data_IF_964984797083
#
_entry.id   IF_964984797083
#
_cell.length_a   1.000
_cell.length_b   1.000
_cell.length_c   1.000
_cell.angle_alpha   90.00
_cell.angle_beta   90.00
_cell.angle_gamma   90.00
#
_symmetry.space_group_name_H-M   'P 1'
#
loop_
_entity.id
_entity.type
_entity.pdbx_description
1 polymer ?
#
# COMPACT_ATOMS: atom_id res chain seq x y z
N UNK A 1 -7.00 14.12 29.48
CA UNK A 1 -7.27 12.66 30.05
C UNK A 1 -6.75 11.57 28.80
N UNK A 2 -5.91 10.89 29.16
CA UNK A 2 -5.53 9.60 27.83
C UNK A 2 -6.94 8.71 28.10
N UNK A 3 -7.67 8.29 27.25
CA UNK A 3 -8.48 7.43 27.41
C UNK A 3 -8.24 6.06 26.94
N UNK A 4 -7.76 5.42 28.21
CA UNK A 4 -7.41 4.02 28.04
C UNK A 4 -8.02 2.88 26.83
N UNK A 5 -7.66 2.89 25.47
CA UNK A 5 -8.47 2.06 25.07
C UNK A 5 -7.89 0.91 25.15
N UNK A 6 -8.50 -0.39 25.73
CA UNK A 6 -8.22 -1.23 26.26
C UNK A 6 -7.27 -2.07 25.23
N UNK A 7 -6.59 -1.98 24.89
CA UNK A 7 -5.39 -2.90 23.63
C UNK A 7 -5.10 -4.29 23.90
N UNK A 8 -6.30 -5.29 23.02
CA UNK A 8 -6.32 -6.72 23.23
C UNK A 8 -5.20 -7.16 22.61
N UNK A 9 -4.45 -5.83 21.78
CA UNK A 9 -2.90 -6.62 20.76
C UNK A 9 -1.62 -5.68 21.42
N UNK A 10 -0.64 -6.14 21.47
CA UNK A 10 0.43 -4.95 22.04
C UNK A 10 1.19 -4.49 20.76
N UNK A 11 1.54 -3.52 20.32
CA UNK A 11 1.66 -2.73 19.45
C UNK A 11 3.18 -3.49 18.97
N UNK A 12 4.13 -4.22 19.63
CA UNK A 12 5.27 -5.04 19.22
C UNK A 12 4.69 -6.04 18.00
N UNK A 13 3.20 -6.47 18.34
CA UNK A 13 2.83 -7.23 16.99
C UNK A 13 2.23 -6.66 15.72
N UNK A 14 1.34 -5.82 15.81
CA UNK A 14 0.34 -5.31 14.91
C UNK A 14 1.16 -4.15 14.31
N UNK A 15 2.04 -3.83 14.29
CA UNK A 15 3.01 -1.92 13.92
C UNK A 15 3.80 -2.77 12.86
N UNK A 16 4.37 -3.98 13.22
CA UNK A 16 5.63 -4.52 12.17
C UNK A 16 4.25 -5.21 11.33
N UNK A 17 3.22 -5.63 11.27
CA UNK A 17 2.12 -6.42 10.34
C UNK A 17 1.64 -5.52 9.75
N UNK A 18 1.39 -4.29 10.19
CA UNK A 18 0.67 -3.05 9.47
C UNK A 18 1.75 -2.51 8.81
N UNK A 19 3.37 -2.42 8.65
CA UNK A 19 4.19 -1.69 7.83
C UNK A 19 4.70 -2.91 6.78
N UNK A 20 4.44 -4.45 7.38
CA UNK A 20 5.03 -5.32 6.42
C UNK A 20 3.73 -4.89 5.03
N UNK A 21 2.59 -5.02 5.55
CA UNK A 21 1.51 -5.11 4.58
C UNK A 21 1.42 -3.38 3.77
N UNK A 22 1.90 -2.51 3.60
CA UNK A 22 2.04 -1.52 3.39
C UNK A 22 3.64 -1.23 2.78
N UNK A 23 4.70 -2.08 3.03
CA UNK A 23 5.64 -1.91 1.73
C UNK A 23 5.32 -2.98 1.03
N UNK A 24 4.80 -3.67 0.77
CA UNK A 24 4.34 -5.06 0.04
C UNK A 24 3.48 -4.36 -1.48
N UNK A 25 2.53 -3.53 -1.54
CA UNK A 25 2.02 -2.82 -3.12
C UNK A 25 3.36 -2.13 -3.43
N UNK A 26 4.35 -1.31 -2.99
CA UNK A 26 5.25 -0.53 -3.54
C UNK A 26 6.65 -1.29 -3.89
N UNK A 27 6.98 -2.29 -3.16
CA UNK A 27 8.22 -3.54 -3.69
C UNK A 27 7.60 -3.97 -4.97
N UNK A 28 6.62 -4.21 -4.77
CA UNK A 28 5.62 -5.67 -5.82
C UNK A 28 5.84 -4.67 -7.35
N UNK A 29 5.42 -2.81 -6.82
CA UNK A 29 5.69 -2.17 -8.32
C UNK A 29 6.78 -1.56 -8.75
N UNK A 30 7.93 -1.40 -7.44
CA UNK A 30 9.08 -1.07 -7.77
C UNK A 30 10.14 -2.47 -8.19
N UNK A 31 10.04 -3.04 -7.54
CA UNK A 31 10.74 -4.38 -7.71
C UNK A 31 10.53 -5.83 -9.05
N UNK A 32 8.90 -5.67 -8.08
CA UNK A 32 8.60 -7.37 -9.11
C UNK A 32 8.06 -7.07 -10.10
N UNK A 33 7.54 -5.81 -10.15
CA UNK A 33 6.94 -5.97 -12.07
C UNK A 33 8.08 -5.45 -13.05
N UNK A 34 9.11 -4.88 -12.42
CA UNK A 34 10.26 -4.66 -13.03
C UNK A 34 10.89 -6.29 -13.78
N UNK A 35 10.95 -7.21 -12.62
CA UNK A 35 11.57 -8.00 -12.97
C UNK A 35 10.80 -9.27 -14.07
N UNK A 36 9.45 -8.91 -13.31
CA UNK A 36 8.46 -9.54 -14.38
C UNK A 36 8.11 -9.05 -15.90
N UNK A 37 8.20 -7.75 -16.05
CA UNK A 37 7.91 -7.72 -17.49
C UNK A 37 9.29 -7.66 -18.22
N UNK A 38 10.54 -7.67 -17.43
CA UNK A 38 11.53 -8.34 -18.06
C UNK A 38 11.72 -9.78 -18.45
N UNK A 39 11.45 -10.62 -17.23
CA UNK A 39 10.97 -11.86 -17.43
C UNK A 39 10.39 -12.47 -18.89
N UNK A 40 9.11 -11.40 -19.19
CA UNK A 40 7.71 -11.44 -20.58
C UNK A 40 8.46 -10.61 -21.46
N UNK A 41 9.88 -10.29 -21.59
CA UNK A 41 10.47 -9.67 -23.01
C UNK A 41 9.60 -8.82 -23.03
N UNK A 42 9.18 -7.36 -22.22
CA UNK A 42 8.61 -6.17 -22.38
C UNK A 42 10.14 -5.34 -22.44
N UNK A 43 9.99 -4.57 -23.89
CA UNK A 43 10.71 -3.24 -23.72
C UNK A 43 11.29 -2.71 -22.52
N UNK A 44 12.78 -2.58 -22.04
CA UNK A 44 13.26 -1.63 -21.21
C UNK A 44 12.68 -0.29 -21.10
N UNK A 45 12.28 0.73 -22.48
CA UNK A 45 11.80 1.81 -22.17
C UNK A 45 10.36 2.02 -21.88
N UNK A 46 9.58 1.05 -22.14
CA UNK A 46 7.93 0.60 -21.79
C UNK A 46 7.86 0.51 -20.13
N UNK A 47 8.77 -0.26 -19.33
CA UNK A 47 8.79 -0.75 -18.43
C UNK A 47 9.10 0.46 -17.32
N UNK A 48 10.18 1.08 -17.97
CA UNK A 48 10.53 2.35 -17.03
C UNK A 48 9.50 3.57 -17.33
N UNK A 49 8.65 3.71 -17.88
CA UNK A 49 8.03 4.96 -18.48
C UNK A 49 6.51 4.66 -18.00
N UNK A 50 6.37 3.48 -17.79
CA UNK A 50 5.09 3.04 -16.88
C UNK A 50 5.13 2.77 -15.76
N UNK A 51 6.19 1.90 -15.33
CA UNK A 51 6.45 2.33 -13.83
C UNK A 51 6.73 3.31 -12.79
N UNK A 52 7.05 4.47 -13.82
CA UNK A 52 7.03 5.71 -13.09
C UNK A 52 6.10 6.40 -13.04
N UNK A 53 4.97 6.17 -13.72
CA UNK A 53 3.70 6.88 -13.90
C UNK A 53 2.52 6.26 -12.89
N UNK A 54 3.22 4.79 -12.97
CA UNK A 54 2.46 3.99 -11.40
C UNK A 54 2.87 4.06 -10.28
N UNK A 55 4.13 4.60 -10.27
CA UNK A 55 3.87 5.11 -8.40
C UNK A 55 3.90 6.63 -8.36
N UNK A 56 3.48 7.23 -9.25
CA UNK A 56 2.69 8.63 -8.72
C UNK A 56 1.49 8.66 -7.59
N UNK A 57 0.86 7.84 -7.63
CA UNK A 57 -0.27 8.01 -6.44
C UNK A 57 0.44 8.17 -4.91
N UNK A 58 1.52 7.78 -4.57
CA UNK A 58 2.38 7.84 -3.30
C UNK A 58 3.03 9.51 -3.35
N UNK A 59 3.15 10.05 -4.77
CA UNK A 59 3.71 11.76 -4.33
C UNK A 59 2.25 12.56 -4.66
N UNK A 60 1.29 11.52 -5.01
CA UNK A 60 -0.16 12.30 -5.29
C UNK A 60 -1.18 12.56 -3.18
N UNK A 61 -0.24 11.79 -2.26
CA UNK A 61 -1.09 11.60 -1.13
C UNK A 61 -1.52 13.08 -0.53
N UNK A 62 -0.94 14.12 -0.46
CA UNK A 62 -1.80 14.63 -0.07
C UNK A 62 -3.22 15.51 -0.60
N UNK A 63 -3.09 15.57 -1.57
CA UNK A 63 -4.17 15.32 -2.58
C UNK A 63 -5.32 14.96 -1.63
N UNK A 64 -5.72 13.49 -1.60
CA UNK A 64 -6.61 13.18 -1.29
C UNK A 64 -6.65 12.45 0.28
N UNK A 65 -5.29 12.80 1.20
CA UNK A 65 -5.17 12.52 2.57
C UNK A 65 -6.33 13.27 3.35
N UNK A 66 -6.57 14.41 3.40
CA UNK A 66 -7.17 14.93 4.08
C UNK A 66 -8.73 14.46 4.00
N UNK A 67 -9.11 14.17 2.53
CA UNK A 67 -10.21 13.72 2.50
C UNK A 67 -10.79 12.51 3.32
N UNK A 68 -9.67 11.75 3.45
CA UNK A 68 -9.71 10.19 4.14
C UNK A 68 -9.88 10.66 5.86
N UNK A 69 -9.78 11.60 6.54
CA UNK A 69 -9.97 11.92 7.82
C UNK A 69 -11.57 12.35 7.75
N UNK A 70 -12.12 13.32 6.86
CA UNK A 70 -13.65 13.58 6.86
C UNK A 70 -14.45 12.25 6.76
N UNK A 71 -14.06 10.83 6.22
CA UNK A 71 -15.54 10.04 5.80
C UNK A 71 -15.41 9.05 7.14
N UNK A 72 -14.49 8.47 7.58
CA UNK A 72 -14.37 7.43 8.36
C UNK A 72 -13.20 6.83 9.20
N UNK A 73 -12.79 5.97 10.16
CA UNK A 73 -11.98 5.98 11.13
C UNK A 73 -10.65 5.37 10.29
N UNK A 74 -9.90 5.71 10.89
CA UNK A 74 -8.41 4.71 9.60
C UNK A 74 -8.16 3.53 9.64
N UNK A 75 -8.93 2.86 11.08
CA UNK A 75 -8.93 1.49 10.91
C UNK A 75 -9.83 1.10 9.59
N UNK A 76 -11.07 1.57 9.54
CA UNK A 76 -11.50 0.96 8.48
C UNK A 76 -10.93 1.06 6.90
N UNK A 77 -10.28 2.15 6.80
CA UNK A 77 -9.43 2.21 5.70
C UNK A 77 -8.43 1.32 5.67
N UNK A 78 -7.62 1.05 6.53
CA UNK A 78 -6.51 -0.22 6.52
C UNK A 78 -7.18 -1.47 6.06
N UNK A 79 -8.35 -1.97 6.85
CA UNK A 79 -9.07 -3.16 6.78
C UNK A 79 -9.49 -3.08 5.13
N UNK A 80 -10.46 -2.02 4.36
CA UNK A 80 -10.29 -2.09 2.76
C UNK A 80 -9.71 -1.96 2.10
N UNK A 81 -8.55 -1.77 2.62
CA UNK A 81 -7.19 -1.30 1.19
C UNK A 81 -6.57 -2.89 1.53
N UNK A 82 -6.57 -3.36 2.46
CA UNK A 82 -6.08 -4.89 2.38
C UNK A 82 -7.17 -5.69 1.76
N UNK A 83 -8.32 -5.56 2.07
CA UNK A 83 -9.33 -6.56 1.00
C UNK A 83 -8.79 -6.48 0.02
N UNK A 84 -9.27 -4.90 -0.40
CA UNK A 84 -9.21 -4.33 -1.98
C UNK A 84 -7.54 -5.31 -2.50
N UNK A 85 -6.38 -4.38 -2.17
CA UNK A 85 -5.79 -4.85 -2.67
C UNK A 85 -5.18 -6.68 -2.90
N UNK A 86 -5.64 -7.26 -1.54
CA UNK A 86 -5.37 -8.57 -2.08
C UNK A 86 -6.29 -9.56 -2.77
N UNK A 87 -7.30 -8.79 -2.69
CA UNK A 87 -8.25 -9.10 -4.65
C UNK A 87 -7.94 -8.92 -5.47
N UNK A 88 -6.91 -7.58 -5.68
CA UNK A 88 -6.65 -7.34 -6.46
C UNK A 88 -5.12 -7.51 -7.37
N UNK A 89 -4.50 -7.95 -6.61
CA UNK A 89 -3.14 -9.04 -6.51
C UNK A 89 -3.81 -10.37 -7.14
N UNK A 90 -4.54 -11.00 -7.00
CA UNK A 90 -5.08 -11.88 -7.57
C UNK A 90 -5.41 -11.97 -8.64
N UNK A 91 -6.18 -11.00 -8.84
CA UNK A 91 -6.94 -10.92 -10.42
C UNK A 91 -5.96 -10.20 -11.12
N UNK A 92 -4.64 -9.49 -10.69
CA UNK A 92 -3.57 -9.64 -11.83
C UNK A 92 -2.95 -10.45 -11.98
N UNK A 93 -2.80 -11.64 -10.94
CA UNK A 93 -2.12 -13.13 -11.05
C UNK A 93 -2.94 -13.75 -12.48
N UNK A 94 -3.97 -13.46 -12.40
CA UNK A 94 -5.35 -13.97 -13.51
C UNK A 94 -4.72 -13.21 -15.27
N UNK A 95 -4.03 -12.06 -14.82
CA UNK A 95 -3.55 -11.60 -16.38
C UNK A 95 -2.69 -12.25 -17.08
N UNK A 96 -1.57 -12.83 -16.27
CA UNK A 96 0.10 -13.00 -17.08
C UNK A 96 -0.33 -13.81 -17.77
N UNK A 97 -1.37 -15.03 -17.87
CA UNK A 97 -1.31 -16.45 -19.45
C UNK A 97 -1.94 -15.10 -20.64
N UNK A 98 -2.31 -14.38 -20.44
CA UNK A 98 -3.22 -13.52 -21.49
C UNK A 98 -2.41 -12.88 -22.43
N UNK A 99 -2.26 -12.98 -23.73
CA UNK A 99 -2.12 -12.15 -24.90
C UNK A 99 -1.56 -10.81 -24.76
N UNK A 100 -2.25 -10.20 -23.78
CA UNK A 100 -2.37 -8.53 -23.68
C UNK A 100 -1.76 -8.14 -22.13
N UNK A 101 -1.11 -9.32 -21.47
CA UNK A 101 -1.04 -9.21 -19.99
C UNK A 101 -0.39 -7.77 -19.60
N UNK A 102 0.30 -7.40 -20.51
CA UNK A 102 0.33 -6.13 -20.15
C UNK A 102 -0.33 -4.85 -19.80
N UNK A 103 -1.04 -4.17 -20.42
CA UNK A 103 -2.08 -3.65 -20.29
C UNK A 103 -2.95 -4.05 -19.58
N UNK A 104 -3.38 -5.24 -18.71
CA UNK A 104 -4.26 -5.65 -17.87
C UNK A 104 -3.47 -5.53 -17.00
N UNK A 105 -1.96 -5.99 -16.64
CA UNK A 105 -1.18 -6.08 -15.46
C UNK A 105 -1.01 -4.42 -15.02
N UNK A 106 -0.87 -3.60 -16.04
CA UNK A 106 -0.60 -2.05 -15.56
C UNK A 106 -1.90 -1.83 -15.42
N UNK A 107 -3.27 -1.78 -15.33
CA UNK A 107 -4.20 -1.37 -15.16
C UNK A 107 -4.90 -2.06 -13.47
N UNK A 108 -4.48 -2.91 -13.37
CA UNK A 108 -3.94 -3.34 -11.68
C UNK A 108 -3.15 -3.30 -11.20
N UNK A 109 -1.81 -2.54 -11.18
CA UNK A 109 -1.04 -2.30 -10.81
C UNK A 109 -1.45 -1.06 -10.19
N UNK A 110 -1.66 -0.01 -11.44
CA UNK A 110 -2.15 1.21 -10.68
C UNK A 110 -3.30 1.10 -9.79
N UNK A 111 -4.23 0.53 -9.71
CA UNK A 111 -5.37 -0.03 -8.48
C UNK A 111 -4.31 -0.43 -7.62
N UNK A 112 -3.39 -1.04 -7.57
CA UNK A 112 -2.69 -1.33 -6.12
C UNK A 112 -1.88 -0.57 -5.54
N UNK A 113 -1.22 0.63 -6.85
CA UNK A 113 -0.73 2.11 -6.49
C UNK A 113 -1.39 2.42 -5.70
N UNK A 114 -2.62 3.19 -6.09
CA UNK A 114 -3.65 4.10 -5.60
C UNK A 114 -4.37 3.53 -4.03
N UNK A 115 -4.45 2.04 -4.10
CA UNK A 115 -5.03 1.44 -2.57
C UNK A 115 -3.70 1.34 -1.76
N UNK A 116 -2.27 1.13 -2.45
CA UNK A 116 -1.41 0.84 -1.30
C UNK A 116 -0.91 2.71 -0.80
N UNK A 117 -1.10 3.71 -1.81
CA UNK A 117 -0.72 5.19 -1.27
C UNK A 117 -1.90 5.20 0.03
N UNK A 118 -3.14 4.99 -0.49
CA UNK A 118 -4.04 5.04 0.77
C UNK A 118 -4.02 4.53 2.08
N UNK A 119 -3.88 3.05 1.76
CA UNK A 119 -3.27 2.17 2.61
C UNK A 119 -2.16 3.35 3.68
N UNK A 120 -0.93 3.79 3.11
CA UNK A 120 0.18 3.83 4.40
C UNK A 120 -0.61 5.56 4.46
N UNK A 121 -1.29 6.21 4.24
CA UNK A 121 -1.82 7.60 4.86
C UNK A 121 -2.63 6.75 6.15
N UNK A 122 -4.11 5.63 5.98
CA UNK A 122 -4.41 5.69 6.99
C UNK A 122 -3.43 4.40 8.19
N UNK A 123 -2.33 3.96 7.59
CA UNK A 123 -1.88 3.17 8.22
C UNK A 123 -0.96 4.09 9.41
N UNK A 124 -0.43 5.09 8.66
CA UNK A 124 0.62 6.21 9.44
C UNK A 124 -0.70 7.06 10.37
N UNK A 125 -1.77 7.07 10.15
CA UNK A 125 -2.95 7.66 10.79
C UNK A 125 -3.25 6.75 12.10
N UNK A 126 -3.16 5.62 11.54
CA UNK A 126 -3.21 4.85 13.17
C UNK A 126 -2.41 4.69 13.79
N UNK A 127 -1.02 4.35 13.77
CA UNK A 127 -0.04 4.37 14.30
C UNK A 127 0.36 5.76 15.13
N UNK A 128 0.00 7.23 14.34
CA UNK A 128 -0.06 8.44 15.43
C UNK A 128 -1.36 8.29 16.34
N UNK A 129 -2.06 7.89 15.97
CA UNK A 129 -3.77 8.28 17.05
C UNK A 129 -3.50 6.61 17.83
N UNK A 130 -2.93 5.74 17.99
CA UNK A 130 -3.06 5.02 18.96
C UNK A 130 -1.82 4.67 19.36
N UNK A 131 -0.77 5.08 19.17
CA UNK A 131 0.36 4.99 19.85
C UNK A 131 0.95 6.37 20.84
N UNK A 132 1.02 6.14 21.93
CA UNK A 132 1.78 7.29 22.67
C UNK A 132 3.30 7.74 22.15
N UNK A 133 3.63 9.13 22.07
CA UNK A 133 5.20 9.68 21.72
C UNK A 133 6.04 8.74 22.34
N UNK A 134 5.89 8.20 23.41
CA UNK A 134 6.80 7.02 24.04
C UNK A 134 7.45 5.83 23.20
N UNK A 135 6.05 5.32 22.74
CA UNK A 135 5.63 4.17 21.62
C UNK A 135 6.20 4.33 20.52
N UNK A 136 5.55 5.51 19.92
CA UNK A 136 5.89 5.94 18.80
C UNK A 136 7.46 5.78 18.46
N UNK A 137 8.07 6.54 19.25
CA UNK A 137 9.78 6.78 19.34
C UNK A 137 10.60 5.50 19.12
N UNK A 138 9.82 4.51 19.88
CA UNK A 138 9.82 2.85 20.32
C UNK A 138 10.13 2.44 19.06
N UNK A 139 9.09 2.51 18.09
CA UNK A 139 8.25 1.59 16.79
C UNK A 139 9.41 2.46 15.68
N UNK A 140 9.17 3.48 15.61
CA UNK A 140 9.69 4.38 14.28
C UNK A 140 10.58 3.72 13.25
N UNK A 141 11.33 2.50 13.96
CA UNK A 141 12.02 2.08 12.97
C UNK A 141 11.44 0.89 11.76
N UNK A 142 10.12 0.41 12.07
CA UNK A 142 9.26 -0.56 11.52
C UNK A 142 8.88 0.44 10.16
N UNK A 143 8.82 1.73 10.15
CA UNK A 143 8.26 2.71 8.94
C UNK A 143 8.83 2.87 7.54
#
# INVERSE_FOLDING_TARGET
MANKVSRFVSPAFWVPTLYFAEGLPFVTINVVSVLMYKSMKVPDAQIAFFTTLVIFPWTLKPLWGPLLEMFKTKKYFVIATQFIGGITFGLLALTLPLESFFKYSLAFFTIIAFNGATHDIAGDGVYINVLSAKEQAAYVGWQ
#
